data_IF_285128832037
#
_entry.id   IF_285128832037
#
_cell.length_a   1.000
_cell.length_b   1.000
_cell.length_c   1.000
_cell.angle_alpha   90.00
_cell.angle_beta   90.00
_cell.angle_gamma   90.00
#
_symmetry.space_group_name_H-M   'P 1'
#
loop_
_entity.id
_entity.type
_entity.pdbx_description
1 polymer ?
#
# COMPACT_ATOMS: atom_id res chain seq x y z
N UNK A 1 -14.97 10.69 37.85
CA UNK A 1 -14.67 9.46 38.49
C UNK A 1 -15.25 9.06 36.65
N UNK A 2 -15.53 9.77 35.45
CA UNK A 2 -16.24 9.64 34.48
C UNK A 2 -15.54 9.28 33.03
N UNK A 3 -14.22 9.56 33.28
CA UNK A 3 -13.25 9.24 31.91
C UNK A 3 -13.06 8.00 32.02
N UNK A 4 -12.17 7.21 32.96
CA UNK A 4 -11.75 6.04 33.00
C UNK A 4 -12.56 5.01 32.44
N UNK A 5 -14.06 4.87 33.25
CA UNK A 5 -15.06 4.09 32.86
C UNK A 5 -15.27 3.85 30.91
N UNK A 6 -15.24 4.95 30.93
CA UNK A 6 -15.74 5.32 29.07
C UNK A 6 -14.45 4.64 28.71
N UNK A 7 -13.16 5.21 28.78
CA UNK A 7 -12.42 4.00 28.13
C UNK A 7 -12.34 2.37 28.44
N UNK A 8 -12.44 1.96 29.44
CA UNK A 8 -12.36 0.70 29.65
C UNK A 8 -13.79 0.32 28.83
N UNK A 9 -15.09 0.98 28.81
CA UNK A 9 -16.14 -0.13 28.34
C UNK A 9 -15.76 0.48 26.85
N UNK A 10 -15.02 1.11 26.25
CA UNK A 10 -14.70 1.11 24.86
C UNK A 10 -13.62 0.13 24.19
N UNK A 11 -12.52 -0.45 25.44
CA UNK A 11 -11.39 -1.27 25.30
C UNK A 11 -12.36 -2.26 25.16
N UNK A 12 -13.22 -2.97 25.80
CA UNK A 12 -13.87 -4.26 26.25
C UNK A 12 -14.85 -4.36 25.01
N UNK A 13 -15.30 -3.39 23.91
CA UNK A 13 -15.90 -3.46 22.63
C UNK A 13 -15.26 -3.71 21.20
N UNK A 14 -13.96 -3.49 21.54
CA UNK A 14 -13.00 -3.81 20.50
C UNK A 14 -13.25 -5.48 20.46
N UNK A 15 -13.77 -5.62 19.07
CA UNK A 15 -13.58 -6.99 17.94
C UNK A 15 -12.57 -7.01 17.70
N UNK A 16 -11.58 -8.44 17.49
CA UNK A 16 -10.22 -8.71 17.30
C UNK A 16 -10.33 -8.30 15.49
N UNK A 17 -11.05 -8.20 14.92
CA UNK A 17 -11.39 -8.28 13.64
C UNK A 17 -10.51 -6.78 12.96
N UNK A 18 -11.46 -5.50 13.37
CA UNK A 18 -10.78 -4.40 12.65
C UNK A 18 -9.41 -4.39 13.03
N UNK A 19 -9.06 -5.06 14.75
CA UNK A 19 -7.20 -4.53 15.25
C UNK A 19 -6.51 -5.28 13.98
N UNK A 20 -6.61 -6.70 13.81
CA UNK A 20 -6.19 -7.50 13.06
C UNK A 20 -5.72 -6.70 11.50
N UNK A 21 -7.13 -6.27 10.82
CA UNK A 21 -7.43 -5.11 9.78
C UNK A 21 -5.81 -4.38 10.09
N UNK A 22 -5.99 -3.30 10.89
CA UNK A 22 -5.17 -2.39 11.56
C UNK A 22 -3.63 -2.96 11.23
N UNK A 23 -3.55 -3.89 12.34
CA UNK A 23 -1.80 -4.31 12.02
C UNK A 23 -1.52 -5.18 10.80
N UNK A 24 -1.91 -5.31 10.27
CA UNK A 24 -2.14 -6.05 8.71
C UNK A 24 -2.24 -4.79 7.84
N UNK A 25 -2.26 -3.41 7.89
CA UNK A 25 -2.33 -2.42 7.36
C UNK A 25 -0.82 -2.08 7.77
N UNK A 26 -0.69 -2.17 9.03
CA UNK A 26 1.07 -1.12 9.31
C UNK A 26 2.21 -2.85 8.91
N UNK A 27 1.85 -3.54 8.62
CA UNK A 27 2.63 -4.67 8.32
C UNK A 27 3.13 -4.63 6.93
N UNK A 28 2.03 -4.42 6.39
CA UNK A 28 1.93 -4.10 4.70
C UNK A 28 3.02 -3.22 4.55
N UNK A 29 2.37 -1.85 5.37
CA UNK A 29 3.28 -0.50 4.98
C UNK A 29 4.51 -0.44 5.31
N UNK A 30 5.35 -1.08 6.31
CA UNK A 30 6.08 -1.42 6.85
C UNK A 30 7.29 -2.02 5.60
N UNK A 31 6.35 -3.65 5.12
CA UNK A 31 7.56 -4.28 4.16
C UNK A 31 7.51 -3.17 3.63
N UNK A 32 6.66 -2.74 2.63
CA UNK A 32 6.70 -1.54 1.49
C UNK A 32 7.59 -0.46 1.67
N UNK A 33 7.86 -0.17 2.77
CA UNK A 33 8.87 1.02 3.14
C UNK A 33 10.13 0.04 3.19
N UNK A 34 10.41 -0.88 3.71
CA UNK A 34 11.59 -1.32 3.85
C UNK A 34 11.97 -2.33 2.52
N UNK A 35 11.26 -2.49 1.87
CA UNK A 35 11.30 -3.06 0.30
C UNK A 35 12.11 -1.86 -0.43
N UNK A 36 11.59 -0.60 -0.39
CA UNK A 36 11.75 0.60 -0.82
C UNK A 36 13.03 1.32 -0.80
N UNK A 37 13.65 1.33 0.18
CA UNK A 37 15.03 1.74 1.00
C UNK A 37 15.94 -0.16 1.01
N UNK A 38 16.83 0.41 -0.14
CA UNK A 38 17.60 -0.85 -0.22
C UNK A 38 18.49 -0.92 1.15
N UNK A 39 19.21 -0.13 1.18
CA UNK A 39 19.83 -0.10 2.64
C UNK A 39 19.83 -0.45 3.77
N UNK A 40 19.77 -1.68 3.86
CA UNK A 40 19.63 -2.63 5.34
C UNK A 40 19.74 -1.54 6.22
N UNK A 41 18.99 -1.38 7.14
CA UNK A 41 18.74 -0.33 7.98
C UNK A 41 20.02 -0.89 9.44
N UNK A 42 20.69 -1.32 9.15
CA UNK A 42 21.85 -1.23 10.05
C UNK A 42 21.53 0.27 11.56
N UNK A 43 21.11 1.37 10.40
CA UNK A 43 20.58 2.68 11.10
C UNK A 43 19.12 2.21 11.88
N UNK A 44 18.90 1.84 12.95
CA UNK A 44 18.13 1.70 14.25
C UNK A 44 17.32 3.03 14.03
N UNK A 45 17.47 4.03 13.94
CA UNK A 45 17.34 5.73 13.53
C UNK A 45 16.34 5.18 12.58
N UNK A 46 16.75 5.22 11.52
CA UNK A 46 16.01 4.91 10.15
C UNK A 46 14.68 3.53 10.36
N UNK A 47 14.92 2.83 10.63
CA UNK A 47 14.27 1.66 11.13
C UNK A 47 12.98 2.04 12.18
N UNK A 48 13.03 3.49 13.08
CA UNK A 48 12.04 3.93 14.22
C UNK A 48 11.12 4.96 12.93
N UNK A 49 11.78 5.68 12.50
CA UNK A 49 11.35 6.70 11.25
C UNK A 49 10.30 5.69 9.99
N UNK A 50 10.96 4.74 9.76
CA UNK A 50 9.82 3.61 8.47
C UNK A 50 8.91 3.03 9.82
N UNK A 51 8.90 2.50 11.33
CA UNK A 51 8.22 1.86 11.77
C UNK A 51 7.16 3.36 12.24
N UNK A 52 7.59 4.74 12.47
CA UNK A 52 6.35 5.10 12.80
C UNK A 52 5.58 5.96 11.45
N UNK A 53 6.24 6.04 10.29
CA UNK A 53 5.81 6.28 9.18
C UNK A 53 4.54 4.96 8.87
N UNK A 54 4.93 3.59 8.56
CA UNK A 54 3.92 2.70 8.32
C UNK A 54 2.99 3.07 9.75
N UNK A 55 2.73 3.19 10.83
CA UNK A 55 1.76 3.23 11.93
C UNK A 55 0.80 4.65 11.05
N UNK A 56 1.11 5.53 10.67
CA UNK A 56 0.51 6.54 10.32
C UNK A 56 -0.82 6.26 9.39
N UNK A 57 -0.56 5.34 8.14
CA UNK A 57 -2.07 4.70 7.51
C UNK A 57 -2.42 3.53 8.47
N UNK A 58 -2.09 2.81 9.43
CA UNK A 58 -2.92 1.98 10.17
C UNK A 58 -4.04 2.99 11.73
N UNK A 59 -3.14 3.80 11.72
CA UNK A 59 -4.20 4.39 13.56
C UNK A 59 -4.89 5.49 12.25
N UNK A 60 -5.11 5.97 11.48
CA UNK A 60 -5.61 7.34 10.88
C UNK A 60 -5.64 6.24 9.39
N UNK A 61 -6.28 5.47 8.90
CA UNK A 61 -6.76 5.70 7.65
C UNK A 61 -7.52 6.33 6.83
N UNK A 62 -8.62 6.98 7.05
CA UNK A 62 -9.61 8.15 6.64
C UNK A 62 -8.79 9.12 5.71
N UNK A 63 -7.06 9.27 6.39
CA UNK A 63 -6.65 10.73 5.99
C UNK A 63 -6.02 10.19 5.16
N UNK A 64 -5.33 11.13 3.95
CA UNK A 64 -4.72 11.12 3.04
C UNK A 64 -3.31 10.89 3.16
N UNK A 65 -2.66 10.09 4.48
CA UNK A 65 -1.50 9.50 4.92
C UNK A 65 -1.43 8.48 4.42
N UNK A 66 -2.54 8.07 4.37
CA UNK A 66 -2.17 6.66 3.15
C UNK A 66 -1.24 6.85 1.68
N UNK A 67 -2.19 7.75 1.34
CA UNK A 67 -1.44 8.48 -0.03
C UNK A 67 -0.07 8.33 0.11
N UNK A 68 -0.09 9.34 1.02
CA UNK A 68 1.40 10.05 1.54
C UNK A 68 2.40 9.03 1.64
N UNK A 69 2.20 7.77 2.39
CA UNK A 69 2.83 7.10 2.46
C UNK A 69 3.62 5.81 1.44
N UNK A 70 2.65 5.68 0.77
CA UNK A 70 2.27 4.75 -0.29
C UNK A 70 3.53 5.54 -1.54
N UNK A 71 3.09 7.25 -1.68
CA UNK A 71 4.09 8.07 -2.40
C UNK A 71 5.61 7.99 -2.30
N UNK A 72 5.80 8.21 -0.38
CA UNK A 72 6.95 7.82 -0.35
C UNK A 72 7.78 6.60 -0.50
N UNK A 73 6.83 5.53 -0.59
CA UNK A 73 8.03 4.32 -0.57
C UNK A 73 8.03 4.63 -1.95
N UNK A 74 7.32 4.57 -2.74
CA UNK A 74 7.41 4.60 -4.54
C UNK A 74 8.18 5.77 -4.71
N UNK A 75 8.62 7.18 -4.46
CA UNK A 75 9.27 7.82 -5.02
C UNK A 75 10.63 7.68 -3.90
N UNK A 76 11.11 7.07 -2.64
CA UNK A 76 12.07 6.45 -2.27
C UNK A 76 12.30 5.13 -3.31
N UNK A 77 11.44 4.04 -3.76
CA UNK A 77 12.11 3.46 -4.82
C UNK A 77 12.44 3.66 -6.00
N UNK A 78 11.80 4.94 -7.02
CA UNK A 78 12.42 5.93 -7.91
C UNK A 78 13.94 6.43 -7.59
N UNK A 79 14.11 7.21 -6.81
CA UNK A 79 15.00 7.57 -6.17
C UNK A 79 16.04 6.30 -5.89
N UNK A 80 15.61 5.56 -5.28
CA UNK A 80 16.80 4.18 -5.29
C UNK A 80 17.56 3.99 -6.47
N UNK A 81 16.64 3.74 -7.48
CA UNK A 81 16.62 2.45 -8.92
C UNK A 81 17.13 4.04 -9.68
N UNK A 82 16.97 5.13 -9.89
CA UNK A 82 17.14 6.07 -10.89
C UNK A 82 18.42 6.57 -10.74
N UNK A 83 18.73 7.09 -9.54
CA UNK A 83 20.08 8.03 -9.07
C UNK A 83 20.85 7.64 -8.31
N UNK A 84 20.76 6.49 -7.63
CA UNK A 84 22.21 5.48 -6.92
C UNK A 84 21.89 4.10 -7.87
N UNK A 85 21.31 3.99 -8.96
CA UNK A 85 21.35 2.69 -9.35
C UNK A 85 21.23 1.20 -8.96
N UNK A 86 20.69 1.23 -8.00
CA UNK A 86 20.25 0.15 -7.38
C UNK A 86 19.49 -0.98 -8.50
N UNK A 87 20.47 -1.73 -8.01
CA UNK A 87 19.83 -3.19 -9.35
C UNK A 87 18.06 -3.21 -9.20
N UNK A 88 17.07 -3.50 -10.20
CA UNK A 88 15.85 -3.61 -10.18
C UNK A 88 15.80 -5.49 -9.62
N UNK A 89 15.12 -5.50 -9.04
CA UNK A 89 15.34 -7.19 -8.43
C UNK A 89 14.02 -7.55 -9.30
N UNK A 90 13.70 -8.70 -9.46
CA UNK A 90 12.35 -9.35 -9.90
C UNK A 90 11.55 -9.30 -8.42
N UNK A 91 11.66 -9.91 -7.66
CA UNK A 91 10.83 -10.19 -6.43
C UNK A 91 11.04 -8.89 -5.58
N UNK A 92 12.03 -8.44 -5.27
CA UNK A 92 11.64 -6.56 -4.92
C UNK A 92 10.79 -5.83 -5.50
N UNK A 93 10.35 -5.60 -6.71
CA UNK A 93 9.76 -4.68 -7.45
C UNK A 93 8.41 -5.63 -7.36
N UNK A 94 8.44 -6.82 -7.32
CA UNK A 94 6.56 -7.23 -6.96
C UNK A 94 6.14 -7.31 -5.63
N UNK A 95 7.56 -7.96 -4.98
CA UNK A 95 6.94 -7.40 -3.78
C UNK A 95 6.79 -6.19 -3.02
N UNK A 96 7.37 -4.98 -3.56
CA UNK A 96 6.68 -3.47 -3.34
C UNK A 96 5.44 -3.31 -3.99
N UNK A 97 5.11 -3.83 -4.86
CA UNK A 97 3.50 -3.06 -5.78
C UNK A 97 2.73 -3.61 -4.93
N UNK A 98 2.91 -5.26 -4.40
CA UNK A 98 2.36 -6.15 -3.97
C UNK A 98 1.63 -5.32 -2.87
N UNK A 99 3.02 -5.38 -1.67
CA UNK A 99 2.43 -4.54 -0.56
C UNK A 99 1.94 -3.27 -0.15
N UNK A 100 2.47 -2.05 -1.54
CA UNK A 100 1.60 -1.00 -1.63
C UNK A 100 0.17 -1.32 -1.90
N UNK A 101 -0.09 -2.21 -2.79
CA UNK A 101 -1.47 -2.39 -3.50
C UNK A 101 -2.36 -2.94 -2.22
N UNK A 102 -1.90 -3.84 -1.36
CA UNK A 102 -2.14 -4.55 0.13
C UNK A 102 -2.79 -3.03 1.30
N UNK A 103 -1.46 -2.21 1.49
CA UNK A 103 -1.43 -1.38 2.40
C UNK A 103 -2.59 -0.45 1.92
N UNK A 104 -2.93 0.15 0.75
CA UNK A 104 -4.01 0.79 0.18
C UNK A 104 -5.22 0.36 0.69
N UNK A 105 -5.35 -1.07 0.11
CA UNK A 105 -6.77 -1.68 -0.02
C UNK A 105 -6.64 -2.25 1.42
N UNK A 106 -6.40 -2.49 2.68
CA UNK A 106 -6.38 -2.70 3.60
C UNK A 106 -6.61 -1.61 4.53
N UNK A 107 -5.97 -0.02 4.43
CA UNK A 107 -6.48 0.88 4.91
C UNK A 107 -7.70 1.12 4.17
N UNK A 108 -8.41 1.09 3.23
CA UNK A 108 -9.49 1.65 2.63
C UNK A 108 -10.68 1.09 3.50
N UNK A 109 -10.21 -0.78 3.84
CA UNK A 109 -11.54 -1.36 4.60
C UNK A 109 -11.31 -0.99 6.02
N UNK A 110 -9.63 -0.28 6.80
CA UNK A 110 -10.17 -0.05 7.64
C UNK A 110 -10.66 1.46 7.80
N UNK A 111 -11.18 2.17 7.12
CA UNK A 111 -11.84 3.11 7.01
C UNK A 111 -13.36 3.07 7.26
N UNK A 112 -13.90 1.87 7.01
CA UNK A 112 -15.11 1.34 6.80
C UNK A 112 -15.55 0.69 8.25
N UNK A 113 -14.45 0.00 8.83
CA UNK A 113 -14.60 -0.72 10.12
C UNK A 113 -14.70 -0.23 10.90
N UNK A 114 -15.61 0.13 12.04
CA UNK A 114 -15.84 0.81 13.22
C UNK A 114 -14.95 -0.10 13.99
N UNK A 115 -14.57 -0.10 15.28
CA UNK A 115 -13.87 -0.72 16.18
C UNK A 115 -14.44 -1.56 16.69
N UNK A 116 -16.11 -1.51 16.71
CA UNK A 116 -16.74 -2.73 17.22
C UNK A 116 -17.55 -3.78 16.11
N UNK A 117 -17.07 -3.80 15.06
CA UNK A 117 -17.49 -4.06 13.60
C UNK A 117 -17.10 -5.48 14.04
N UNK A 118 -18.52 -6.52 13.66
CA UNK A 118 -18.16 -7.84 13.83
C UNK A 118 -18.17 -8.52 12.57
N UNK A 119 -16.78 -8.63 11.97
CA UNK A 119 -16.48 -8.91 10.51
C UNK A 119 -16.86 -11.12 10.10
N UNK A 120 -17.21 -11.25 9.28
CA UNK A 120 -17.35 -12.15 9.27
C UNK A 120 -16.35 -13.26 8.35
N UNK A 121 -15.36 -14.28 9.08
CA UNK A 121 -14.30 -14.92 8.19
C UNK A 121 -14.05 -14.50 6.74
N UNK A 122 -15.67 -15.31 6.13
CA UNK A 122 -15.80 -15.40 5.03
C UNK A 122 -15.58 -14.00 4.00
N UNK A 123 -15.98 -13.15 4.38
CA UNK A 123 -15.97 -11.82 3.63
C UNK A 123 -14.28 -11.55 3.57
N UNK A 124 -13.37 -11.44 4.48
CA UNK A 124 -12.44 -11.61 4.57
C UNK A 124 -11.55 -12.25 3.52
N UNK A 125 -11.56 -13.51 4.08
CA UNK A 125 -11.11 -14.33 2.68
C UNK A 125 -11.60 -13.95 1.37
N UNK A 126 -12.66 -14.12 1.36
CA UNK A 126 -13.20 -13.16 -0.18
C UNK A 126 -12.28 -12.17 -0.43
N UNK A 127 -11.98 -11.08 -0.07
CA UNK A 127 -11.26 -9.74 -0.09
C UNK A 127 -9.77 -9.86 -0.28
N UNK A 128 -9.38 -11.29 0.71
CA UNK A 128 -7.60 -11.24 0.68
C UNK A 128 -7.60 -12.19 -1.00
N UNK A 129 -8.57 -13.34 -1.30
CA UNK A 129 -8.29 -14.02 -2.31
C UNK A 129 -8.32 -13.07 -3.42
N UNK A 130 -9.21 -11.92 -3.48
CA UNK A 130 -9.46 -10.68 -4.57
C UNK A 130 -8.02 -10.27 -4.91
N UNK A 131 -7.72 -9.69 -3.65
CA UNK A 131 -6.65 -9.00 -3.87
C UNK A 131 -5.64 -9.61 -3.93
N UNK A 132 -5.25 -10.96 -3.82
CA UNK A 132 -3.93 -11.54 -3.98
C UNK A 132 -3.97 -11.98 -5.96
N UNK A 133 -5.40 -12.09 -6.27
CA UNK A 133 -5.88 -12.18 -7.36
C UNK A 133 -5.43 -10.92 -8.46
N UNK A 134 -5.84 -9.55 -8.01
CA UNK A 134 -5.11 -8.77 -8.72
C UNK A 134 -3.81 -8.38 -8.42
N UNK A 135 -2.93 -8.68 -7.41
CA UNK A 135 -1.31 -9.02 -7.27
C UNK A 135 -0.62 -9.81 -8.97
N UNK A 136 -1.51 -10.92 -8.30
CA UNK A 136 -1.23 -11.89 -9.44
C UNK A 136 -1.27 -11.44 -10.86
N UNK A 137 -2.59 -11.17 -11.06
CA UNK A 137 -2.77 -10.61 -12.63
C UNK A 137 -1.39 -9.62 -13.06
N UNK A 138 -1.20 -8.65 -11.88
CA UNK A 138 -0.06 -7.16 -11.75
C UNK A 138 1.25 -8.19 -12.19
N UNK A 139 1.61 -9.09 -11.94
CA UNK A 139 2.88 -10.29 -11.78
C UNK A 139 2.94 -10.32 -13.19
N UNK A 140 1.98 -11.31 -13.30
CA UNK A 140 2.00 -11.93 -14.72
C UNK A 140 2.61 -10.42 -15.65
N UNK A 141 1.49 -9.81 -15.74
CA UNK A 141 1.57 -8.67 -16.89
C UNK A 141 3.10 -7.84 -16.53
N UNK A 142 3.61 -7.85 -15.19
CA UNK A 142 4.78 -7.07 -15.39
C UNK A 142 6.36 -8.10 -15.65
N UNK A 143 6.34 -9.30 -15.14
CA UNK A 143 7.26 -10.07 -15.80
C UNK A 143 7.53 -9.75 -17.08
N UNK A 144 6.72 -9.68 -18.13
CA UNK A 144 6.89 -9.72 -19.75
C UNK A 144 7.44 -8.74 -19.86
N UNK A 145 6.97 -7.22 -19.12
CA UNK A 145 6.97 -6.40 -19.43
C UNK A 145 8.86 -5.71 -19.27
N UNK A 146 9.41 -6.19 -18.11
CA UNK A 146 11.01 -6.64 -17.89
C UNK A 146 11.40 -7.34 -18.70
N UNK A 147 10.57 -8.21 -19.14
CA UNK A 147 11.84 -8.81 -20.04
C UNK A 147 11.88 -8.45 -21.72
N UNK A 148 11.52 -7.45 -21.82
CA UNK A 148 11.43 -6.43 -23.32
C UNK A 148 12.28 -5.52 -23.15
N UNK A 149 12.54 -5.20 -21.76
CA UNK A 149 13.25 -3.60 -21.14
C UNK A 149 15.05 -3.33 -21.91
N UNK A 150 15.13 -2.72 -22.52
CA UNK A 150 16.09 -2.07 -22.88
C UNK A 150 16.26 -2.93 -24.75
N UNK A 151 15.13 -3.31 -25.33
CA UNK A 151 14.90 -3.87 -25.99
C UNK A 151 14.25 -2.18 -27.42
N UNK A 152 14.02 -1.77 -26.62
CA UNK A 152 12.96 -0.17 -27.23
C UNK A 152 13.68 0.86 -26.91
N UNK A 153 13.94 1.76 -27.47
CA UNK A 153 15.24 3.19 -27.49
C UNK A 153 14.29 3.66 -26.32
N UNK A 154 14.98 4.34 -25.59
CA UNK A 154 14.22 4.83 -23.95
C UNK A 154 13.35 5.90 -24.29
N UNK A 155 13.11 6.43 -25.02
CA UNK A 155 12.22 7.78 -25.12
C UNK A 155 11.31 7.16 -25.87
N UNK A 156 10.68 5.56 -26.48
CA UNK A 156 9.62 4.77 -26.86
C UNK A 156 8.82 4.30 -25.55
N UNK A 157 9.88 3.76 -24.16
CA UNK A 157 9.39 3.32 -23.07
C UNK A 157 9.04 4.31 -22.08
N UNK A 158 9.79 5.48 -22.00
CA UNK A 158 9.00 6.78 -21.41
C UNK A 158 7.55 7.35 -21.74
N UNK A 159 7.59 7.38 -23.15
CA UNK A 159 6.20 7.58 -23.38
C UNK A 159 5.02 6.68 -23.15
N UNK A 160 5.11 5.54 -23.81
CA UNK A 160 4.86 4.56 -23.29
C UNK A 160 3.98 4.55 -21.81
N UNK A 161 5.21 4.63 -20.74
CA UNK A 161 5.13 4.74 -19.44
C UNK A 161 4.32 5.82 -18.86
N UNK A 162 4.56 7.08 -19.50
CA UNK A 162 3.63 8.23 -19.76
C UNK A 162 2.22 7.89 -20.13
N UNK A 163 2.10 7.31 -21.39
CA UNK A 163 0.59 7.39 -21.70
C UNK A 163 -0.31 6.30 -20.77
N UNK A 164 0.66 5.31 -20.45
CA UNK A 164 -0.22 4.35 -19.32
C UNK A 164 -0.61 5.26 -18.27
N UNK A 165 0.59 6.19 -17.47
CA UNK A 165 0.27 7.30 -16.16
C UNK A 165 -1.02 8.24 -16.63
N UNK A 166 -1.43 8.69 -17.66
CA UNK A 166 -2.19 9.48 -18.25
C UNK A 166 -3.60 8.49 -18.40
N UNK A 167 -3.76 7.56 -18.87
CA UNK A 167 -4.51 6.69 -18.87
C UNK A 167 -5.36 6.17 -17.46
N UNK A 168 -4.12 5.97 -16.52
CA UNK A 168 -5.19 5.68 -15.28
C UNK A 168 -5.00 6.73 -14.56
N UNK A 169 -4.42 7.92 -14.39
CA UNK A 169 -4.77 9.18 -14.21
C UNK A 169 -6.53 9.62 -14.34
N UNK A 170 -6.34 9.08 -15.85
CA UNK A 170 -7.98 9.20 -16.52
C UNK A 170 -9.00 8.60 -16.12
N UNK A 171 -8.48 7.49 -15.89
CA UNK A 171 -9.92 6.19 -15.55
C UNK A 171 -9.89 6.73 -13.54
N UNK A 172 -8.86 7.07 -12.80
CA UNK A 172 -9.34 7.54 -11.33
C UNK A 172 -10.28 8.33 -11.35
N UNK A 173 -9.45 9.54 -12.15
CA UNK A 173 -10.84 11.28 -12.20
C UNK A 173 -11.92 10.49 -12.76
N UNK A 174 -12.26 9.73 -13.56
CA UNK A 174 -13.57 9.31 -14.00
C UNK A 174 -14.54 8.99 -13.37
N UNK A 175 -13.70 7.64 -12.51
CA UNK A 175 -14.79 6.95 -11.43
C UNK A 175 -14.76 8.00 -10.16
N UNK A 176 -13.95 9.07 -9.83
CA UNK A 176 -13.99 9.65 -8.65
C UNK A 176 -15.03 10.59 -9.40
N UNK A 177 -15.17 10.88 -10.28
CA UNK A 177 -16.16 12.29 -11.23
C UNK A 177 -17.80 11.33 -11.01
N UNK A 178 -17.65 10.42 -11.56
CA UNK A 178 -19.02 9.75 -11.17
C UNK A 178 -20.05 9.13 -10.04
N UNK A 179 -18.55 8.66 -8.97
CA UNK A 179 -19.16 8.70 -7.83
C UNK A 179 -19.71 9.80 -7.37
N UNK A 180 -18.99 11.00 -7.27
CA UNK A 180 -19.60 12.74 -6.62
C UNK A 180 -20.81 12.94 -7.06
N UNK A 181 -21.20 12.55 -8.30
CA UNK A 181 -22.81 12.66 -9.09
C UNK A 181 -23.91 11.90 -8.77
N UNK A 182 -23.52 11.17 -7.92
CA UNK A 182 -24.57 10.35 -7.06
C UNK A 182 -24.88 10.50 -5.90
#
# INVERSE_FOLDING_TARGET
MTRMMRLYAAIGRITLAPLLVRVGVFLCAFVSLLLAYPAMPSDVRLLGVLTVAALLPAVVPRRSWTTVVLLAAAGAWVVATGWYDEPVELWRLLGLATFLYLTHSLAALAALLSYDAVVAPEVLARWVSRALGVALASAVLAVPLLAVDGQWGDRSFVVALLGGLALAVLAAFLLGWMFRRR
#
